data_IF_872671120243
#
_entry.id   IF_872671120243
#
_cell.length_a   1.000
_cell.length_b   1.000
_cell.length_c   1.000
_cell.angle_alpha   90.00
_cell.angle_beta   90.00
_cell.angle_gamma   90.00
#
_symmetry.space_group_name_H-M   'P 1'
#
loop_
_entity.id
_entity.type
_entity.pdbx_description
1 polymer ?
#
# COMPACT_ATOMS: atom_id res chain seq x y z
N UNK A 1 -26.20 3.59 -7.12
CA UNK A 1 -27.24 2.70 -8.11
C UNK A 1 -25.88 2.18 -8.74
N UNK A 2 -26.24 0.68 -8.44
CA UNK A 2 -25.74 -0.39 -9.14
C UNK A 2 -26.16 -0.87 -10.16
N UNK A 3 -25.28 -0.80 -11.59
CA UNK A 3 -24.99 -1.12 -12.72
C UNK A 3 -25.15 -3.05 -12.53
N UNK A 4 -26.22 -3.06 -12.55
CA UNK A 4 -26.63 -4.53 -12.56
C UNK A 4 -26.61 -5.03 -14.05
N UNK A 5 -25.52 -5.74 -14.50
CA UNK A 5 -25.05 -6.30 -16.10
C UNK A 5 -26.26 -6.94 -16.09
N UNK A 6 -27.17 -6.64 -17.08
CA UNK A 6 -28.17 -7.16 -17.98
C UNK A 6 -27.79 -8.52 -18.34
N UNK A 7 -28.68 -9.44 -18.66
CA UNK A 7 -29.01 -10.96 -19.06
C UNK A 7 -28.26 -10.96 -20.43
N UNK A 8 -27.58 -11.91 -21.00
CA UNK A 8 -26.76 -11.52 -21.90
C UNK A 8 -27.59 -11.96 -23.15
N UNK A 9 -27.95 -11.28 -24.34
CA UNK A 9 -28.98 -11.14 -25.40
C UNK A 9 -27.86 -11.90 -26.64
N UNK A 10 -28.52 -12.85 -27.15
CA UNK A 10 -27.97 -13.39 -28.46
C UNK A 10 -27.73 -12.78 -29.38
N UNK A 11 -27.14 -11.81 -29.53
CA UNK A 11 -26.50 -11.33 -30.68
C UNK A 11 -24.82 -10.95 -30.53
N UNK A 12 -24.41 -11.53 -31.50
CA UNK A 12 -22.89 -11.33 -31.62
C UNK A 12 -22.73 -9.77 -31.95
N UNK A 13 -22.67 -9.05 -30.91
CA UNK A 13 -22.13 -7.59 -30.65
C UNK A 13 -20.52 -8.65 -29.82
N UNK A 14 -19.36 -8.94 -30.65
CA UNK A 14 -18.23 -8.61 -30.07
C UNK A 14 -17.97 -7.33 -29.21
N UNK A 15 -18.57 -7.23 -27.76
CA UNK A 15 -17.78 -5.84 -26.56
C UNK A 15 -16.95 -6.01 -26.87
N UNK A 16 -16.23 -5.18 -27.35
CA UNK A 16 -14.48 -5.17 -26.87
C UNK A 16 -14.80 -4.93 -25.47
N UNK A 17 -14.16 -5.76 -24.70
CA UNK A 17 -13.79 -5.22 -23.50
C UNK A 17 -12.52 -4.85 -23.36
N UNK A 18 -12.67 -3.75 -23.02
CA UNK A 18 -11.47 -2.87 -23.08
C UNK A 18 -10.82 -2.84 -22.03
N UNK A 19 -9.61 -2.87 -21.85
CA UNK A 19 -8.57 -3.47 -20.88
C UNK A 19 -8.41 -2.35 -20.02
N UNK A 20 -8.38 -2.55 -18.40
CA UNK A 20 -8.59 -1.23 -17.15
C UNK A 20 -7.02 -0.35 -17.70
N UNK A 21 -6.00 -0.88 -18.19
CA UNK A 21 -4.86 -0.28 -18.27
C UNK A 21 -5.11 0.61 -19.65
N UNK A 22 -5.97 -0.30 -20.73
CA UNK A 22 -6.49 1.14 -21.86
C UNK A 22 -7.38 2.50 -21.28
N UNK A 23 -8.28 1.49 -20.58
CA UNK A 23 -9.20 2.76 -19.68
C UNK A 23 -8.58 3.90 -19.03
N UNK A 24 -7.71 3.54 -17.61
CA UNK A 24 -6.77 4.55 -17.50
C UNK A 24 -6.20 5.36 -18.15
N UNK A 25 -5.53 4.68 -19.35
CA UNK A 25 -4.72 5.82 -20.54
C UNK A 25 -5.45 7.08 -21.05
N UNK A 26 -6.91 6.44 -21.40
CA UNK A 26 -7.67 6.93 -22.13
C UNK A 26 -8.17 8.08 -21.63
N UNK A 27 -8.70 7.67 -20.01
CA UNK A 27 -8.57 9.02 -19.41
C UNK A 27 -7.67 9.90 -18.84
N UNK A 28 -6.12 9.94 -18.85
CA UNK A 28 -5.58 10.63 -17.92
C UNK A 28 -5.43 11.72 -19.71
N UNK A 29 -5.50 10.86 -20.67
CA UNK A 29 -5.48 11.71 -22.32
C UNK A 29 -6.63 12.85 -22.42
N UNK A 30 -8.01 12.64 -21.72
CA UNK A 30 -9.12 13.25 -21.70
C UNK A 30 -9.16 14.09 -20.48
N UNK A 31 -8.61 14.18 -19.51
CA UNK A 31 -8.35 14.84 -18.10
C UNK A 31 -7.21 15.77 -18.75
N UNK A 32 -5.90 15.41 -19.63
CA UNK A 32 -5.22 16.37 -20.25
C UNK A 32 -5.47 17.37 -20.95
N UNK A 33 -6.69 16.99 -21.68
CA UNK A 33 -7.01 17.65 -22.40
C UNK A 33 -8.32 18.62 -22.25
N UNK A 34 -8.88 18.38 -21.28
CA UNK A 34 -9.70 19.00 -20.37
C UNK A 34 -9.10 20.31 -19.72
N UNK A 35 -8.28 20.25 -19.34
CA UNK A 35 -7.21 20.80 -18.33
C UNK A 35 -6.18 22.12 -19.44
N UNK A 36 -5.95 21.53 -20.94
CA UNK A 36 -5.20 22.66 -21.46
C UNK A 36 -5.72 22.34 -22.76
N UNK A 37 -6.67 22.07 -23.12
CA UNK A 37 -7.13 22.09 -24.74
C UNK A 37 -6.07 21.59 -25.83
N UNK A 38 -4.86 21.05 -24.96
CA UNK A 38 -3.33 20.14 -25.70
C UNK A 38 -4.33 18.67 -25.76
N UNK A 39 -3.09 18.10 -26.43
CA UNK A 39 -3.18 16.04 -26.54
C UNK A 39 -1.78 15.98 -25.86
N UNK A 40 -2.32 14.89 -24.83
CA UNK A 40 -1.37 14.05 -24.92
C UNK A 40 -0.99 12.73 -25.31
N UNK A 41 0.08 12.03 -25.99
CA UNK A 41 -0.15 11.00 -27.00
C UNK A 41 0.02 10.10 -26.32
N UNK A 42 -0.82 8.64 -27.22
CA UNK A 42 -1.15 7.55 -26.67
C UNK A 42 -0.23 6.96 -26.13
N UNK A 43 1.33 7.14 -26.39
CA UNK A 43 2.14 5.99 -26.06
C UNK A 43 2.41 7.00 -24.67
N UNK A 44 2.61 7.96 -24.58
CA UNK A 44 3.16 8.62 -23.04
C UNK A 44 2.33 8.07 -21.92
N UNK A 45 0.90 8.16 -22.27
CA UNK A 45 -0.15 7.99 -21.70
C UNK A 45 -0.18 6.36 -20.94
N UNK A 46 0.10 5.17 -22.03
CA UNK A 46 0.31 4.38 -21.68
C UNK A 46 1.77 3.24 -20.88
N UNK A 47 2.68 4.28 -21.17
CA UNK A 47 4.22 4.41 -20.27
C UNK A 47 3.71 4.67 -19.15
N UNK A 48 2.90 5.98 -19.35
CA UNK A 48 2.98 6.44 -17.98
C UNK A 48 1.64 5.58 -16.55
N UNK A 49 0.54 4.81 -17.24
CA UNK A 49 0.19 4.03 -16.67
C UNK A 49 0.99 2.23 -16.59
N UNK A 50 1.81 2.34 -17.31
CA UNK A 50 2.46 1.31 -17.01
C UNK A 50 3.31 1.17 -16.38
N UNK A 51 4.07 2.64 -15.68
CA UNK A 51 4.95 2.77 -14.37
C UNK A 51 3.81 3.35 -13.09
N UNK A 52 2.59 3.62 -13.39
CA UNK A 52 1.70 3.39 -12.17
C UNK A 52 1.45 2.23 -11.64
N UNK A 53 1.55 1.03 -12.50
CA UNK A 53 0.78 -0.72 -12.49
C UNK A 53 2.48 -1.13 -11.88
N UNK A 54 3.52 -0.57 -11.89
CA UNK A 54 5.25 -0.91 -11.31
C UNK A 54 5.52 -1.75 -12.63
N UNK A 55 5.42 -1.65 -13.45
CA UNK A 55 6.16 -1.74 -15.03
C UNK A 55 6.85 -0.71 -15.93
N UNK A 56 7.74 -1.19 -16.19
CA UNK A 56 9.01 -0.32 -16.97
C UNK A 56 8.45 0.38 -18.33
N UNK A 57 7.50 -0.77 -18.77
CA UNK A 57 6.98 -0.45 -20.47
C UNK A 57 5.57 -0.89 -20.23
N UNK A 58 4.70 0.00 -21.44
CA UNK A 58 3.57 -0.60 -21.65
C UNK A 58 3.03 -2.21 -22.06
N UNK A 59 4.30 -2.27 -23.00
CA UNK A 59 4.65 -4.07 -23.35
C UNK A 59 4.62 -4.66 -22.46
N UNK A 60 5.73 -4.18 -21.24
CA UNK A 60 6.16 -5.46 -20.45
C UNK A 60 4.52 -5.72 -19.40
N UNK A 61 3.76 -4.22 -18.85
CA UNK A 61 2.54 -4.40 -18.62
C UNK A 61 1.50 -5.47 -19.23
N UNK A 62 1.92 -5.41 -20.80
CA UNK A 62 0.54 -6.33 -21.29
C UNK A 62 1.18 -7.60 -21.40
N UNK A 63 2.54 -7.87 -21.07
CA UNK A 63 2.99 -9.52 -21.60
C UNK A 63 2.88 -10.04 -19.86
N UNK A 64 1.88 -8.90 -18.28
CA UNK A 64 1.77 -10.21 -17.85
C UNK A 64 0.81 -10.88 -17.70
N UNK A 65 1.07 -11.82 -16.57
CA UNK A 65 0.01 -13.42 -17.12
C UNK A 65 -0.19 -13.36 -15.95
N UNK A 66 0.67 -13.63 -14.44
CA UNK A 66 0.58 -14.06 -13.23
C UNK A 66 -0.39 -13.22 -12.76
N UNK A 67 -0.02 -11.76 -12.70
CA UNK A 67 -0.53 -10.96 -12.03
C UNK A 67 -1.10 -9.98 -12.82
N UNK A 68 -2.28 -10.43 -13.68
CA UNK A 68 -3.54 -10.01 -14.45
C UNK A 68 -3.77 -8.60 -13.75
N UNK A 69 -3.89 -7.07 -14.06
CA UNK A 69 -4.53 -6.45 -13.88
C UNK A 69 -5.74 -6.75 -13.41
N UNK A 70 -6.68 -7.80 -14.33
CA UNK A 70 -7.92 -7.59 -14.19
C UNK A 70 -8.62 -7.90 -12.60
N UNK A 71 -7.19 -8.61 -12.25
CA UNK A 71 -7.43 -9.57 -10.48
C UNK A 71 -7.59 -7.93 -9.68
N UNK A 72 -7.69 -7.05 -9.72
CA UNK A 72 -7.45 -5.61 -8.38
C UNK A 72 -8.46 -5.29 -8.14
N UNK A 73 -9.75 -6.13 -8.36
CA UNK A 73 -10.77 -5.99 -7.58
C UNK A 73 -10.69 -7.25 -6.25
N UNK A 74 -10.05 -7.72 -6.13
CA UNK A 74 -9.77 -8.48 -5.05
C UNK A 74 -8.85 -7.70 -4.22
N UNK A 75 -7.91 -6.88 -4.44
CA UNK A 75 -7.00 -6.12 -3.90
C UNK A 75 -7.53 -5.86 -2.42
N UNK A 76 -6.63 -5.68 -1.28
CA UNK A 76 -7.36 -4.71 -0.42
C UNK A 76 -6.57 -3.27 -0.58
N UNK A 77 -5.22 -3.51 -0.71
CA UNK A 77 -4.43 -2.08 -0.96
C UNK A 77 -3.97 -2.25 -2.18
N UNK A 78 -3.41 -0.36 -2.63
CA UNK A 78 -2.27 -0.01 -3.89
C UNK A 78 -1.43 0.49 -3.19
N UNK A 79 -0.21 0.21 -4.43
CA UNK A 79 0.84 0.86 -3.75
C UNK A 79 1.21 1.55 -4.85
N UNK A 80 0.99 2.65 -5.85
CA UNK A 80 1.75 2.97 -6.95
C UNK A 80 2.78 3.37 -7.13
N UNK A 81 3.42 2.82 -8.19
CA UNK A 81 5.20 3.22 -8.16
C UNK A 81 5.48 4.52 -8.34
N UNK A 82 5.27 5.52 -7.50
CA UNK A 82 5.59 6.68 -7.80
C UNK A 82 6.71 6.81 -8.22
N UNK A 83 7.88 6.39 -7.91
CA UNK A 83 9.23 6.66 -8.35
C UNK A 83 9.39 5.76 -9.50
N UNK A 84 9.03 4.67 -10.14
CA UNK A 84 9.00 4.60 -11.52
C UNK A 84 8.22 5.58 -12.39
N UNK A 85 6.92 5.81 -11.87
CA UNK A 85 6.13 7.02 -13.06
C UNK A 85 6.95 8.27 -13.13
N UNK A 86 7.94 8.85 -11.90
CA UNK A 86 8.71 10.19 -12.10
C UNK A 86 9.77 9.72 -13.11
N UNK A 87 10.66 8.84 -13.00
CA UNK A 87 11.69 7.69 -13.67
C UNK A 87 11.02 7.94 -15.32
N UNK A 88 10.24 7.16 -15.88
CA UNK A 88 8.93 7.16 -16.61
C UNK A 88 8.93 8.41 -17.59
N UNK A 89 8.05 9.63 -16.37
CA UNK A 89 7.79 10.39 -17.10
C UNK A 89 9.42 11.68 -17.77
N UNK A 90 10.29 11.50 -16.84
CA UNK A 90 11.78 11.95 -17.25
C UNK A 90 12.09 11.67 -18.54
N UNK A 91 12.36 10.10 -18.78
CA UNK A 91 12.67 9.46 -20.04
C UNK A 91 11.97 9.47 -21.09
N UNK A 92 10.93 9.82 -21.50
CA UNK A 92 9.54 10.23 -22.36
C UNK A 92 9.87 11.69 -23.02
N UNK A 93 10.53 11.45 -24.26
CA UNK A 93 10.82 12.20 -25.28
C UNK A 93 9.59 13.14 -25.77
N UNK A 94 9.80 14.55 -25.81
CA UNK A 94 8.83 15.53 -25.56
C UNK A 94 7.22 15.49 -25.05
N UNK A 95 7.77 14.99 -23.55
CA UNK A 95 5.95 15.37 -22.64
C UNK A 95 6.07 16.74 -22.66
N UNK A 96 4.68 16.77 -22.52
CA UNK A 96 4.27 18.24 -22.49
C UNK A 96 4.54 19.23 -21.33
N UNK A 97 5.51 19.69 -21.27
CA UNK A 97 6.02 20.45 -20.13
C UNK A 97 5.10 20.91 -19.19
N UNK A 98 3.66 21.91 -19.36
CA UNK A 98 2.40 21.87 -19.17
C UNK A 98 2.28 20.34 -18.01
N UNK A 99 2.79 19.19 -18.48
CA UNK A 99 2.33 17.58 -17.79
C UNK A 99 1.99 17.93 -16.22
N UNK A 100 0.79 17.08 -15.63
CA UNK A 100 0.72 17.38 -14.02
C UNK A 100 1.63 16.54 -13.66
N UNK A 101 2.26 16.89 -12.21
CA UNK A 101 3.04 16.29 -11.42
C UNK A 101 2.46 14.71 -11.18
N UNK A 102 3.56 13.79 -11.40
CA UNK A 102 3.19 12.53 -10.74
C UNK A 102 2.20 11.77 -9.71
N UNK A 103 2.38 12.70 -8.73
CA UNK A 103 1.37 12.32 -7.46
C UNK A 103 -0.18 12.39 -8.37
N UNK A 104 -0.05 13.89 -9.02
CA UNK A 104 -1.28 13.99 -9.59
C UNK A 104 -2.17 13.05 -10.62
N UNK A 105 -1.02 12.80 -11.93
CA UNK A 105 -0.90 11.84 -12.20
C UNK A 105 -1.76 10.67 -11.74
N UNK A 106 -0.95 9.78 -10.75
CA UNK A 106 -0.99 8.70 -9.52
C UNK A 106 -2.32 8.63 -9.47
N UNK A 107 -2.79 9.75 -8.71
CA UNK A 107 -4.63 10.27 -8.17
C UNK A 107 -5.25 10.13 -8.81
N UNK A 108 -5.13 10.68 -10.52
CA UNK A 108 -6.44 10.58 -11.02
C UNK A 108 -6.70 8.87 -11.94
N UNK A 109 -5.37 8.30 -11.70
CA UNK A 109 -5.62 6.89 -12.07
C UNK A 109 -6.07 5.83 -11.21
N UNK A 110 -5.94 6.26 -9.74
CA UNK A 110 -6.65 5.66 -9.01
C UNK A 110 -8.25 5.98 -8.66
N UNK A 111 -8.56 7.52 -8.97
CA UNK A 111 -9.56 8.09 -8.96
C UNK A 111 -10.41 7.08 -9.99
N UNK A 112 -10.07 7.10 -10.82
CA UNK A 112 -10.93 6.27 -12.22
C UNK A 112 -10.75 5.12 -11.75
N UNK A 113 -10.12 3.80 -10.87
CA UNK A 113 -10.09 2.31 -10.75
C UNK A 113 -11.05 2.53 -9.53
N UNK A 114 -11.31 3.80 -8.94
CA UNK A 114 -12.40 3.61 -7.71
C UNK A 114 -13.87 4.05 -8.00
N UNK A 115 -13.86 4.94 -9.04
CA UNK A 115 -14.91 5.84 -9.78
C UNK A 115 -16.02 4.71 -10.57
N UNK A 116 -14.94 3.89 -11.25
CA UNK A 116 -15.69 2.78 -11.99
C UNK A 116 -15.68 1.62 -11.42
N UNK A 117 -15.55 1.38 -10.33
CA UNK A 117 -15.82 0.47 -9.32
C UNK A 117 -14.88 -0.78 -9.47
N UNK A 118 -13.61 -0.83 -10.35
CA UNK A 118 -12.27 -1.39 -10.40
C UNK A 118 -12.12 -1.93 -8.95
N UNK A 119 -12.11 -0.93 -8.24
CA UNK A 119 -11.08 -1.25 -6.72
C UNK A 119 -11.92 -0.40 -5.40
N UNK A 120 -11.86 -0.94 -4.43
CA UNK A 120 -12.54 -0.32 -3.64
C UNK A 120 -11.92 -0.53 -1.98
N UNK A 121 -10.17 -0.69 -2.01
CA UNK A 121 -9.63 -0.71 -0.57
C UNK A 121 -8.51 0.62 -0.52
N UNK A 122 -7.85 0.19 0.45
CA UNK A 122 -7.13 1.68 0.71
C UNK A 122 -6.05 2.07 -0.19
N UNK A 123 -5.41 2.82 -0.64
CA UNK A 123 -4.51 3.41 -1.53
C UNK A 123 -3.61 4.15 -0.61
N UNK A 124 -2.42 3.81 -1.09
CA UNK A 124 -1.02 4.52 -0.31
C UNK A 124 -0.61 5.29 -1.15
N UNK A 125 -1.15 6.39 -1.08
CA UNK A 125 0.49 7.23 -2.21
C UNK A 125 1.69 8.39 -1.90
N UNK A 126 2.05 7.21 -0.91
CA UNK A 126 3.69 7.47 -0.84
C UNK A 126 4.86 6.70 -1.00
N UNK A 127 5.98 7.94 -1.38
CA UNK A 127 7.28 6.91 -1.61
C UNK A 127 7.97 6.29 -0.39
N UNK A 128 7.47 6.65 0.82
CA UNK A 128 8.23 6.70 1.76
C UNK A 128 6.56 5.60 2.51
N UNK A 129 7.14 4.72 2.85
CA UNK A 129 5.39 3.77 3.29
C UNK A 129 5.63 3.75 4.98
N UNK A 130 6.48 4.35 5.92
CA UNK A 130 6.72 4.13 6.73
C UNK A 130 5.32 5.01 7.40
N UNK A 131 5.04 5.80 7.05
CA UNK A 131 3.74 6.72 7.77
C UNK A 131 2.38 6.11 7.19
N UNK A 132 1.90 5.22 6.19
CA UNK A 132 1.02 5.12 5.96
C UNK A 132 1.08 3.66 6.54
N UNK A 133 1.89 2.62 6.65
CA UNK A 133 1.95 1.60 7.67
C UNK A 133 1.63 2.33 9.15
N UNK A 134 2.72 3.27 9.58
CA UNK A 134 2.54 3.65 11.10
C UNK A 134 0.95 3.70 11.15
N UNK A 135 0.16 4.88 10.30
CA UNK A 135 -1.06 5.49 10.32
C UNK A 135 -2.34 3.64 10.11
N UNK A 136 -1.60 2.89 9.51
CA UNK A 136 -2.91 1.86 9.29
C UNK A 136 -2.76 0.82 11.10
N UNK A 137 -1.74 0.79 11.59
CA UNK A 137 -1.54 0.07 12.89
C UNK A 137 -2.17 0.60 13.88
N UNK A 138 -2.03 2.23 13.95
CA UNK A 138 -2.84 3.21 14.56
C UNK A 138 -4.43 3.07 14.66
N UNK A 139 -4.88 2.64 13.81
CA UNK A 139 -6.19 2.58 13.04
C UNK A 139 -6.96 1.47 13.82
N UNK A 140 -5.99 0.40 14.27
CA UNK A 140 -6.34 -0.96 14.91
C UNK A 140 -4.87 -1.17 15.72
N UNK A 141 -4.48 -0.83 16.95
CA UNK A 141 -3.12 -1.21 17.87
C UNK A 141 -3.43 -2.95 17.91
N UNK A 142 -4.60 -3.17 18.31
CA UNK A 142 -4.76 -4.50 18.54
C UNK A 142 -4.14 -5.61 17.30
N UNK A 143 -3.81 -5.24 16.28
CA UNK A 143 -2.79 -5.86 15.27
C UNK A 143 -1.71 -6.51 16.04
N UNK A 144 -0.98 -5.48 16.61
CA UNK A 144 0.42 -6.28 17.46
C UNK A 144 0.22 -6.37 18.95
N UNK A 145 -1.17 -5.68 19.77
CA UNK A 145 -1.25 -6.18 21.18
C UNK A 145 -1.84 -7.33 21.52
N UNK A 146 -2.62 -7.60 20.79
CA UNK A 146 -3.15 -9.31 20.96
C UNK A 146 -2.22 -10.29 21.14
N UNK A 147 -1.06 -10.14 20.11
CA UNK A 147 0.03 -11.07 19.88
C UNK A 147 0.94 -10.59 21.68
N UNK A 148 1.10 -9.51 21.60
CA UNK A 148 1.54 -9.44 23.21
C UNK A 148 1.09 -9.59 24.07
N UNK A 149 -0.07 -9.70 24.22
CA UNK A 149 -0.65 -10.34 25.50
C UNK A 149 -0.06 -11.05 26.53
N UNK A 150 0.50 -11.97 25.91
CA UNK A 150 1.21 -12.79 27.13
C UNK A 150 2.26 -12.35 27.84
N UNK A 151 3.60 -11.61 27.20
CA UNK A 151 3.79 -10.90 27.59
C UNK A 151 3.41 -9.16 28.67
N UNK A 152 2.40 -8.57 28.11
CA UNK A 152 1.84 -8.04 29.19
C UNK A 152 1.43 -8.43 30.39
N UNK A 153 0.54 -10.09 30.32
CA UNK A 153 0.44 -10.72 31.37
C UNK A 153 1.07 -10.91 32.68
N UNK A 154 2.60 -10.89 32.11
CA UNK A 154 3.59 -11.31 33.17
C UNK A 154 4.51 -10.10 33.63
N UNK A 155 3.46 -8.67 33.35
CA UNK A 155 4.03 -7.60 33.58
C UNK A 155 2.91 -7.37 34.88
N UNK A 156 2.92 -6.14 36.19
CA UNK A 156 2.28 -5.31 36.66
C UNK A 156 1.86 -3.70 36.20
N UNK A 157 1.95 -3.52 34.48
CA UNK A 157 1.60 -2.13 34.19
C UNK A 157 0.39 -2.64 33.62
N UNK A 158 -0.15 -1.38 33.05
CA UNK A 158 -0.93 -1.37 32.16
C UNK A 158 -0.68 -0.37 30.76
N UNK A 159 -0.43 -1.05 30.11
CA UNK A 159 -0.31 -0.77 28.11
C UNK A 159 -1.36 -0.10 27.31
N UNK A 160 -0.74 0.96 27.34
CA UNK A 160 -2.11 1.89 26.04
C UNK A 160 -1.00 2.48 24.88
N UNK A 161 0.47 2.73 25.56
CA UNK A 161 0.87 3.68 24.55
C UNK A 161 2.26 2.41 23.86
N UNK A 162 1.11 2.86 21.91
CA UNK A 162 2.21 1.70 20.78
C UNK A 162 2.95 3.25 20.50
N UNK A 163 4.29 2.58 20.06
CA UNK A 163 5.36 3.57 19.24
C UNK A 163 6.03 2.59 18.01
N UNK A 164 6.15 3.01 16.91
CA UNK A 164 6.74 2.31 15.79
C UNK A 164 8.08 3.33 15.50
N UNK A 165 9.31 2.78 16.15
CA UNK A 165 10.35 3.64 16.05
C UNK A 165 11.15 3.29 14.41
N UNK A 166 10.72 1.96 13.94
CA UNK A 166 12.22 1.43 12.94
C UNK A 166 10.66 0.94 11.70
N UNK A 167 10.67 1.52 10.15
CA UNK A 167 10.06 0.51 9.29
C UNK A 167 11.00 -0.19 8.30
N UNK A 168 11.40 -1.02 8.01
CA UNK A 168 12.25 -1.49 7.02
C UNK A 168 11.31 -2.27 5.71
N UNK A 169 11.12 -1.81 5.13
CA UNK A 169 10.27 -2.51 3.64
C UNK A 169 11.50 -3.55 2.20
N UNK A 170 10.93 -4.60 2.58
CA UNK A 170 11.34 -5.06 1.72
C UNK A 170 10.47 -5.89 0.39
N UNK A 171 10.68 -5.43 -0.78
CA UNK A 171 9.77 -5.70 -2.05
C UNK A 171 9.91 -6.84 -2.39
N UNK A 172 9.08 -8.13 -2.70
CA UNK A 172 9.70 -9.09 -3.74
C UNK A 172 9.04 -9.54 -4.86
N UNK A 173 9.05 -10.20 -5.36
CA UNK A 173 8.30 -10.48 -6.55
C UNK A 173 6.63 -11.42 -6.26
N UNK A 174 6.55 -10.72 -5.01
CA UNK A 174 5.25 -12.08 -4.86
C UNK A 174 4.37 -11.20 -3.76
N UNK A 175 5.00 -10.51 -2.65
CA UNK A 175 4.90 -9.68 -1.54
C UNK A 175 6.02 -8.99 -1.55
N UNK A 176 4.92 -7.77 -0.66
CA UNK A 176 5.20 -6.60 -0.08
C UNK A 176 5.86 -7.02 1.98
N UNK A 177 6.82 -7.01 1.69
CA UNK A 177 6.99 -7.36 3.59
C UNK A 177 7.65 -5.94 3.75
N UNK A 178 7.13 -5.72 5.18
CA UNK A 178 7.99 -4.78 5.97
C UNK A 178 8.07 -4.98 7.49
N UNK A 179 8.89 -5.03 8.01
CA UNK A 179 9.23 -5.43 9.17
C UNK A 179 9.76 -3.96 10.13
N UNK A 180 8.43 -3.76 11.43
CA UNK A 180 8.43 -2.70 12.17
C UNK A 180 9.21 -3.24 13.51
N UNK A 181 9.61 -2.41 14.09
CA UNK A 181 10.16 -2.61 15.48
C UNK A 181 10.19 -1.26 16.24
N UNK A 182 9.70 -1.54 17.28
CA UNK A 182 9.12 -0.63 18.56
C UNK A 182 8.66 -0.90 19.89
N UNK A 183 8.00 -0.09 20.67
CA UNK A 183 7.68 -0.69 21.96
C UNK A 183 6.44 -0.41 22.72
N UNK A 184 6.18 -0.94 23.13
CA UNK A 184 4.15 -0.92 23.87
C UNK A 184 5.04 -0.32 25.03
N UNK A 185 4.60 0.99 26.05
CA UNK A 185 4.57 1.15 27.02
C UNK A 185 3.83 1.13 28.10
N UNK A 186 3.88 1.29 29.25
CA UNK A 186 2.84 1.00 29.61
C UNK A 186 2.49 2.11 31.68
N UNK A 187 2.00 2.17 31.79
CA UNK A 187 2.13 3.04 33.35
C UNK A 187 2.14 1.62 34.22
N UNK A 188 3.26 2.03 35.35
CA UNK A 188 3.17 0.24 36.85
C UNK A 188 2.25 0.99 37.60
N UNK A 189 1.30 -0.19 38.29
CA UNK A 189 0.41 -0.13 39.18
C UNK A 189 1.64 -0.29 40.74
N UNK A 190 1.61 1.15 41.35
CA UNK A 190 2.40 1.72 42.21
C UNK A 190 2.46 0.51 43.32
N UNK A 191 0.77 0.19 43.56
CA UNK A 191 0.53 -0.94 44.84
C UNK A 191 0.97 -2.11 44.41
N UNK A 192 1.91 -2.94 43.36
CA UNK A 192 2.43 -3.93 43.29
C UNK A 192 3.94 -3.35 43.25
N UNK A 193 4.56 -5.09 43.49
CA UNK A 193 6.07 -5.13 42.91
C UNK A 193 6.19 -4.82 41.48
N UNK A 194 7.60 -3.90 40.77
CA UNK A 194 7.91 -4.12 39.51
C UNK A 194 7.74 -5.36 39.28
N UNK A 195 7.52 -4.95 37.85
CA UNK A 195 7.69 -6.39 36.94
C UNK A 195 7.48 -5.69 35.50
N UNK A 196 8.27 -4.80 34.71
CA UNK A 196 8.66 -4.50 33.65
C UNK A 196 7.48 -3.34 33.25
N UNK A 197 7.45 -2.29 32.35
CA UNK A 197 6.46 -1.15 31.90
C UNK A 197 6.68 -0.92 30.73
N UNK A 198 7.32 -1.55 29.90
CA UNK A 198 7.98 -1.70 28.57
C UNK A 198 7.95 -2.95 28.03
N UNK A 199 7.16 -3.29 26.36
CA UNK A 199 7.99 -4.37 25.81
C UNK A 199 8.63 -3.80 24.86
N UNK A 200 9.90 -4.24 24.24
CA UNK A 200 10.29 -4.29 22.62
C UNK A 200 9.53 -5.04 22.12
N UNK A 201 9.19 -4.95 20.91
CA UNK A 201 8.61 -5.70 19.98
C UNK A 201 9.30 -5.62 18.01
N UNK A 202 9.06 -6.95 17.61
CA UNK A 202 9.06 -6.79 16.58
C UNK A 202 8.26 -7.63 15.78
N UNK A 203 7.53 -6.89 14.76
CA UNK A 203 6.40 -7.18 13.97
C UNK A 203 6.72 -6.97 12.64
N UNK A 204 6.32 -8.31 11.94
CA UNK A 204 6.73 -8.72 10.26
C UNK A 204 4.86 -8.34 9.51
N UNK A 205 4.90 -7.18 9.20
CA UNK A 205 3.76 -7.22 8.06
C UNK A 205 3.37 -7.65 6.72
N UNK A 206 3.33 -8.56 6.12
CA UNK A 206 3.60 -9.49 4.75
C UNK A 206 1.58 -9.00 3.72
N UNK A 207 1.86 -8.72 2.77
CA UNK A 207 0.59 -8.56 1.93
C UNK A 207 1.67 -9.24 0.65
N UNK A 208 0.46 -10.48 0.35
CA UNK A 208 0.45 -10.90 -0.68
C UNK A 208 0.29 -10.33 -2.04
N UNK A 209 1.29 -10.08 -3.27
CA UNK A 209 0.38 -9.78 -4.80
C UNK A 209 -1.07 -10.53 -4.83
N UNK A 210 -1.89 -9.72 -5.38
CA UNK A 210 -2.84 -9.73 -6.10
C UNK A 210 -2.82 -9.31 -7.66
N UNK A 211 -2.71 -8.27 -8.47
CA UNK A 211 -2.75 -7.73 -9.73
C UNK A 211 -1.78 -6.85 -9.76
N UNK A 212 -0.86 -6.73 -11.12
CA UNK A 212 -0.02 -6.00 -11.28
C UNK A 212 0.81 -5.94 -10.13
N UNK A 213 2.59 -4.75 -10.30
CA UNK A 213 3.01 -4.51 -9.28
C UNK A 213 2.55 -3.97 -8.08
N UNK A 214 1.57 -3.77 -8.07
CA UNK A 214 1.07 -2.64 -6.79
C UNK A 214 0.03 -2.97 -5.85
N UNK A 215 -0.76 -4.23 -6.32
CA UNK A 215 -2.16 -4.60 -5.54
C UNK A 215 -1.83 -5.36 -4.98
N UNK A 216 -2.46 -5.75 -3.77
CA UNK A 216 -2.33 -6.30 -2.23
C UNK A 216 -3.02 -6.84 -1.81
N UNK A 217 -2.99 -8.10 -0.93
CA UNK A 217 -3.56 -8.50 0.06
C UNK A 217 -4.18 -7.70 1.19
N UNK A 218 -4.85 -7.78 1.67
CA UNK A 218 -5.00 -7.03 3.09
C UNK A 218 -3.58 -7.59 4.06
N UNK A 219 -2.63 -6.63 4.79
CA UNK A 219 -2.18 -6.75 5.76
C UNK A 219 -2.10 -7.96 6.87
N UNK A 220 -1.33 -9.00 6.76
CA UNK A 220 -1.25 -9.95 7.75
C UNK A 220 -0.09 -9.45 8.82
N UNK A 221 -0.47 -10.01 10.06
CA UNK A 221 1.14 -9.35 11.25
C UNK A 221 1.67 -10.64 11.43
N UNK A 222 2.57 -10.92 11.58
CA UNK A 222 3.81 -11.47 12.58
C UNK A 222 4.13 -10.73 14.04
N UNK A 223 3.78 -10.33 15.12
CA UNK A 223 4.52 -10.13 16.02
C UNK A 223 5.20 -11.07 17.32
N UNK A 224 6.45 -10.02 17.81
CA UNK A 224 7.21 -11.00 18.47
C UNK A 224 7.65 -9.83 19.62
N UNK A 225 7.76 -9.86 21.02
CA UNK A 225 8.04 -9.34 21.82
C UNK A 225 8.51 -9.86 23.20
N UNK A 226 9.17 -8.76 24.32
CA UNK A 226 9.51 -9.48 25.38
C UNK A 226 9.90 -8.26 26.29
N UNK A 227 9.40 -8.44 27.54
CA UNK A 227 9.72 -7.25 28.59
C UNK A 227 10.97 -6.93 28.51
N UNK A 228 11.23 -5.41 28.46
CA UNK A 228 12.43 -4.75 28.77
C UNK A 228 13.14 -5.32 29.82
N UNK A 229 13.67 -5.56 30.46
CA UNK A 229 14.16 -5.70 31.87
C UNK A 229 15.47 -4.76 32.16
N UNK A 230 15.93 -3.92 31.05
CA UNK A 230 17.16 -2.93 31.33
C UNK A 230 17.57 -2.69 32.94
N UNK A 231 16.00 -1.85 32.98
CA UNK A 231 16.09 -1.33 34.85
C UNK A 231 17.15 -1.91 35.94
N UNK A 232 16.70 -3.52 35.86
CA UNK A 232 16.98 -4.15 36.93
C UNK A 232 18.21 -4.49 36.82
N UNK A 233 18.83 -4.39 36.12
CA UNK A 233 20.61 -4.55 35.97
C UNK A 233 21.51 -3.58 36.24
N UNK A 234 21.00 -2.61 36.43
CA UNK A 234 22.33 -1.19 36.67
C UNK A 234 22.57 -1.17 38.39
N UNK A 235 21.94 -2.11 39.07
CA UNK A 235 22.53 -1.34 40.85
C UNK A 235 22.75 -2.64 41.04
N UNK A 236 23.74 -3.85 40.35
CA UNK A 236 24.48 -4.89 41.38
C UNK A 236 26.17 -4.19 41.10
N UNK A 237 26.88 -3.33 42.08
CA UNK A 237 27.75 -3.36 42.03
C UNK A 237 28.43 -4.68 42.63
N UNK A 238 29.96 -4.87 42.02
CA UNK A 238 30.87 -5.94 42.15
C UNK A 238 31.35 -5.91 43.36
#
# INVERSE_FOLDING_TARGET
>A
MKRLRPPLTDAGEKWIVMSIQKECADRLRETYRNLTGSKLKSGHAHELVAAYFGYGTAAALQAEVEYPVEAIEAAAVLIPDLALMGRRQSELNQVPTDLQPVDDLAKEITAYLVDEGYFSGKVWHARDLSDEINSYVMEDPMLIEDALSGEIASTNAYFDELYIDEVVVDVTDDAFVATLTGSLNGEQDQDRVFHGDKINFTSTMTMYRIAARIAYQEPDFETGGSVDDSMYYEDDPA
#
